data_IF_423311719413
#
_entry.id   IF_423311719413
#
_cell.length_a   1.000
_cell.length_b   1.000
_cell.length_c   1.000
_cell.angle_alpha   90.00
_cell.angle_beta   90.00
_cell.angle_gamma   90.00
#
_symmetry.space_group_name_H-M   'P 1'
#
loop_
_entity.id
_entity.type
_entity.pdbx_description
1 polymer ?
#
# COMPACT_ATOMS: atom_id res chain seq x y z
N UNK A 1 -2.86 2.25 -53.84
CA UNK A 1 -3.41 2.63 -52.27
C UNK A 1 -3.64 1.64 -51.06
N UNK A 2 -2.95 0.75 -51.05
CA UNK A 2 -2.81 -0.45 -50.26
C UNK A 2 -2.09 -0.25 -48.82
N UNK A 3 -0.98 0.65 -48.76
CA UNK A 3 0.13 0.90 -48.17
C UNK A 3 0.12 1.56 -47.36
N UNK A 4 -1.15 2.29 -47.50
CA UNK A 4 -1.72 3.87 -46.18
C UNK A 4 -2.41 2.99 -44.91
N UNK A 5 -3.01 1.92 -45.22
CA UNK A 5 -3.80 0.97 -44.76
C UNK A 5 -3.17 -0.03 -43.04
N UNK A 6 -1.92 -0.40 -43.74
CA UNK A 6 -1.12 -1.04 -42.84
C UNK A 6 -0.24 -0.46 -42.20
N UNK A 7 0.09 1.22 -42.13
CA UNK A 7 0.61 1.72 -41.18
C UNK A 7 -0.69 1.69 -40.20
N UNK A 8 -2.00 2.39 -40.41
CA UNK A 8 -2.74 2.98 -39.35
C UNK A 8 -2.84 1.69 -38.70
N UNK A 9 -2.82 0.18 -39.28
CA UNK A 9 -3.22 -1.19 -38.75
C UNK A 9 -2.16 -1.16 -37.46
N UNK A 10 -0.81 -0.82 -37.92
CA UNK A 10 0.16 -1.29 -36.94
C UNK A 10 0.04 -0.43 -35.76
N UNK A 11 0.01 0.63 -35.86
CA UNK A 11 -0.02 1.93 -34.87
C UNK A 11 -0.94 2.03 -34.17
N UNK A 12 -2.58 1.59 -34.62
CA UNK A 12 -3.29 0.95 -33.46
C UNK A 12 -3.05 -0.34 -32.82
N UNK A 13 -2.59 -1.26 -33.34
CA UNK A 13 -2.21 -2.43 -32.22
C UNK A 13 -1.01 -2.17 -31.47
N UNK A 14 0.07 -1.05 -31.79
CA UNK A 14 0.65 -1.00 -30.60
C UNK A 14 0.24 -0.13 -29.75
N UNK A 15 -0.42 0.81 -30.04
CA UNK A 15 -1.15 1.53 -29.02
C UNK A 15 -1.87 0.85 -28.21
N UNK A 16 -2.69 -0.21 -28.39
CA UNK A 16 -3.18 -1.35 -28.08
C UNK A 16 -2.38 -2.19 -26.71
N UNK A 17 -1.98 -2.81 -27.30
CA UNK A 17 -0.70 -3.33 -26.31
C UNK A 17 0.08 -2.59 -25.63
N UNK A 18 0.56 -1.82 -25.74
CA UNK A 18 0.77 -0.58 -24.50
C UNK A 18 -0.04 -0.14 -23.33
N UNK A 19 -1.71 -0.21 -23.79
CA UNK A 19 -2.39 0.64 -22.77
C UNK A 19 -2.51 -0.84 -22.27
N UNK A 20 -2.82 -2.30 -22.89
CA UNK A 20 -2.98 -3.30 -21.46
C UNK A 20 -1.74 -3.71 -21.15
N UNK A 21 -0.71 -3.50 -21.30
CA UNK A 21 0.04 -3.77 -20.76
C UNK A 21 0.75 -3.00 -19.37
N UNK A 22 0.42 -1.75 -19.69
CA UNK A 22 0.17 -0.28 -18.75
C UNK A 22 -0.86 -0.91 -17.53
N UNK A 23 -2.44 -1.23 -18.27
CA UNK A 23 -3.18 -1.40 -17.22
C UNK A 23 -2.35 -3.10 -16.42
N UNK A 24 -2.15 -3.82 -16.76
CA UNK A 24 -1.82 -4.85 -16.12
C UNK A 24 -0.36 -4.30 -14.69
N UNK A 25 0.04 -3.77 -15.32
CA UNK A 25 1.09 -3.08 -14.19
C UNK A 25 0.48 -2.62 -13.27
N UNK A 26 0.01 -1.51 -13.78
CA UNK A 26 -0.72 -0.86 -12.75
C UNK A 26 -1.94 -1.57 -11.28
N UNK A 27 -2.90 -2.19 -12.10
CA UNK A 27 -3.92 -3.61 -10.93
C UNK A 27 -2.49 -4.32 -10.47
N UNK A 28 -1.17 -4.36 -10.87
CA UNK A 28 -0.62 -5.40 -9.74
C UNK A 28 0.41 -4.25 -8.87
N UNK A 29 0.75 -3.26 -9.35
CA UNK A 29 0.98 -2.21 -7.77
C UNK A 29 -0.02 -1.99 -6.75
N UNK A 30 -1.40 -1.85 -7.26
CA UNK A 30 -2.81 -1.76 -7.05
C UNK A 30 -2.49 -2.69 -5.81
N UNK A 31 -2.79 -3.80 -6.27
CA UNK A 31 -3.13 -5.18 -5.50
C UNK A 31 -1.84 -5.51 -4.27
N UNK A 32 -0.69 -5.32 -4.60
CA UNK A 32 1.06 -5.01 -3.83
C UNK A 32 0.72 -4.30 -2.73
N UNK A 33 -0.39 -2.96 -3.29
CA UNK A 33 -0.16 -1.60 -2.00
C UNK A 33 -1.23 -2.05 -0.96
N UNK A 34 -2.09 -2.63 -2.12
CA UNK A 34 -3.33 -3.46 -1.13
C UNK A 34 -3.29 -4.37 0.38
N UNK A 35 -2.02 -5.70 -0.07
CA UNK A 35 -1.19 -6.37 0.60
C UNK A 35 -0.81 -5.97 1.67
N UNK A 36 -0.12 -4.79 1.23
CA UNK A 36 0.92 -3.81 2.26
C UNK A 36 0.20 -3.16 2.73
N UNK A 37 -1.33 -2.56 2.57
CA UNK A 37 -1.92 -1.92 3.49
C UNK A 37 -2.48 -2.64 4.83
N UNK A 38 -2.57 -4.35 4.40
CA UNK A 38 -2.35 -5.35 5.55
C UNK A 38 -1.30 -5.67 6.49
N UNK A 39 -0.64 -6.03 5.72
CA UNK A 39 0.51 -6.75 5.86
C UNK A 39 1.44 -5.91 6.93
N UNK A 40 1.55 -4.80 6.60
CA UNK A 40 2.51 -3.54 7.90
C UNK A 40 1.87 -3.93 9.02
N UNK A 41 0.57 -3.03 9.22
CA UNK A 41 0.07 -3.40 10.69
C UNK A 41 0.62 -4.24 11.30
N UNK A 42 0.29 -5.99 10.63
CA UNK A 42 0.38 -7.66 11.21
C UNK A 42 1.74 -7.65 11.38
N UNK A 43 2.53 -6.92 10.74
CA UNK A 43 4.06 -7.09 10.75
C UNK A 43 4.57 -6.61 11.93
N UNK A 44 3.74 -4.79 12.04
CA UNK A 44 4.64 -3.82 12.95
C UNK A 44 3.83 -4.89 14.49
N UNK A 45 2.49 -5.51 14.83
CA UNK A 45 1.95 -6.36 15.75
C UNK A 45 3.02 -7.13 16.24
N UNK A 46 3.05 -8.46 15.36
CA UNK A 46 3.61 -9.01 15.59
C UNK A 46 5.35 -8.98 16.09
N UNK A 47 6.23 -7.94 15.56
CA UNK A 47 7.40 -7.31 15.82
C UNK A 47 7.11 -6.84 17.29
N UNK A 48 6.15 -6.07 17.31
CA UNK A 48 5.77 -5.78 18.90
C UNK A 48 5.93 -6.82 19.96
N UNK A 49 4.51 -7.89 20.01
CA UNK A 49 4.68 -9.16 20.34
C UNK A 49 5.84 -9.87 21.07
N UNK A 50 6.86 -9.89 19.80
CA UNK A 50 8.00 -10.48 19.53
C UNK A 50 9.54 -9.60 20.73
N UNK A 51 9.28 -7.84 20.54
CA UNK A 51 10.28 -7.07 21.25
C UNK A 51 9.73 -7.66 22.82
N UNK A 52 8.29 -7.28 23.65
CA UNK A 52 7.92 -7.13 24.47
C UNK A 52 7.28 -8.59 25.04
N UNK A 53 8.28 -9.35 24.59
CA UNK A 53 7.33 -10.63 25.36
C UNK A 53 6.74 -11.20 26.46
N UNK A 54 8.00 -10.60 27.27
CA UNK A 54 7.69 -10.87 29.02
C UNK A 54 6.27 -10.29 29.49
N UNK A 55 6.41 -8.97 28.73
CA UNK A 55 4.85 -8.31 28.78
C UNK A 55 3.83 -9.18 28.60
N UNK A 56 3.94 -9.48 26.82
CA UNK A 56 2.62 -10.27 26.47
C UNK A 56 2.54 -11.95 27.46
N UNK A 57 3.76 -12.17 28.00
CA UNK A 57 3.35 -13.95 28.42
C UNK A 57 3.73 -13.87 29.76
N UNK A 58 4.36 -12.82 30.21
CA UNK A 58 3.89 -12.72 32.17
C UNK A 58 2.82 -12.69 32.42
N UNK A 59 1.86 -11.51 31.46
CA UNK A 59 0.96 -10.98 31.82
C UNK A 59 -0.67 -11.65 31.38
N UNK A 60 -0.84 -13.13 32.42
CA UNK A 60 -1.40 -13.81 31.82
C UNK A 60 -3.12 -13.74 32.23
N UNK A 61 -3.66 -12.23 31.64
CA UNK A 61 -4.48 -11.58 31.16
C UNK A 61 -4.93 -11.58 29.74
N UNK A 62 -6.18 -11.82 29.71
CA UNK A 62 -6.77 -11.69 28.48
C UNK A 62 -6.74 -9.70 27.43
N UNK A 63 -6.23 -8.92 28.82
CA UNK A 63 -5.86 -7.03 28.60
C UNK A 63 -4.84 -6.97 27.68
N UNK A 64 -3.43 -7.60 28.16
CA UNK A 64 -2.35 -6.90 27.58
C UNK A 64 -2.46 -7.19 25.74
N UNK A 65 -2.30 -6.60 25.35
CA UNK A 65 -2.45 -6.89 23.77
C UNK A 65 -3.56 -6.54 23.31
N UNK A 66 -4.73 -6.47 23.64
CA UNK A 66 -5.83 -6.05 23.43
C UNK A 66 -6.16 -4.71 22.55
N UNK A 67 -5.53 -3.45 23.08
CA UNK A 67 -5.39 -2.00 22.91
C UNK A 67 -4.22 -2.14 21.41
N UNK A 68 -3.36 -3.23 21.40
CA UNK A 68 -2.66 -3.07 20.56
C UNK A 68 -3.18 -4.03 19.22
N UNK A 69 -4.30 -5.02 19.45
CA UNK A 69 -5.17 -5.81 18.34
C UNK A 69 -5.74 -4.38 17.71
N UNK A 70 -6.64 -3.58 18.80
CA UNK A 70 -7.26 -2.25 18.45
C UNK A 70 -6.67 -1.69 17.97
N UNK A 71 -5.64 -1.21 17.62
CA UNK A 71 -5.06 -0.01 17.20
C UNK A 71 -4.52 -0.60 15.48
N UNK A 72 -4.19 -2.11 15.37
CA UNK A 72 -3.68 -2.83 14.80
C UNK A 72 -5.35 -2.84 13.57
N UNK A 73 -6.01 -2.99 14.00
CA UNK A 73 -7.00 -2.88 12.97
C UNK A 73 -7.85 -1.88 13.21
N UNK A 74 -7.72 -1.03 13.63
CA UNK A 74 -7.55 0.65 12.98
C UNK A 74 -6.59 1.33 11.99
N UNK A 75 -5.70 0.65 12.08
CA UNK A 75 -4.48 1.43 11.19
C UNK A 75 -4.46 0.50 9.80
N UNK A 76 -5.37 -0.62 9.98
CA UNK A 76 -5.78 -2.07 8.61
C UNK A 76 -6.98 -0.83 8.02
N UNK A 77 -7.62 -0.25 9.07
CA UNK A 77 -9.01 0.16 8.42
C UNK A 77 -8.35 1.61 7.90
N UNK A 78 -7.65 2.31 8.30
CA UNK A 78 -7.11 3.75 7.87
C UNK A 78 -6.42 3.69 6.54
N UNK A 79 -5.73 2.30 6.49
CA UNK A 79 -5.01 2.59 5.75
C UNK A 79 -5.54 1.34 4.03
N UNK A 80 -6.46 0.71 4.33
CA UNK A 80 -7.66 0.20 3.59
C UNK A 80 -8.84 1.67 2.83
N UNK A 81 -8.42 2.46 3.49
CA UNK A 81 -9.13 3.53 2.84
C UNK A 81 -8.18 4.87 2.47
N UNK A 82 -7.08 5.03 3.16
CA UNK A 82 -5.96 5.52 2.19
C UNK A 82 -5.45 5.39 1.01
N UNK A 83 -4.95 3.82 0.66
CA UNK A 83 -4.46 3.35 -0.55
C UNK A 83 -5.23 3.61 -1.74
N UNK A 84 -6.89 3.46 -1.82
CA UNK A 84 -7.77 3.42 -2.77
C UNK A 84 -7.90 4.63 -2.99
N UNK A 85 -8.13 5.80 -2.16
CA UNK A 85 -8.02 7.09 -2.27
C UNK A 85 -7.03 7.55 -2.77
N UNK A 86 -5.55 7.27 -2.72
CA UNK A 86 -4.01 7.83 -2.87
C UNK A 86 -4.16 7.00 -5.18
N UNK A 87 -4.47 5.62 -4.59
CA UNK A 87 -4.70 4.77 -6.10
C UNK A 87 -5.40 5.64 -7.06
N UNK A 88 -6.63 6.04 -6.74
CA UNK A 88 -7.77 6.06 -7.61
C UNK A 88 -7.20 7.86 -8.45
N UNK A 89 -7.08 8.47 -7.50
CA UNK A 89 -6.43 9.92 -7.62
C UNK A 89 -5.40 9.93 -8.58
N UNK A 90 -4.34 8.76 -8.06
CA UNK A 90 -3.31 8.75 -9.51
C UNK A 90 -3.30 7.88 -10.51
N UNK A 91 -4.25 6.77 -10.79
CA UNK A 91 -4.89 6.56 -11.72
C UNK A 91 -5.31 6.71 -12.90
N UNK A 92 -6.16 7.87 -12.57
CA UNK A 92 -7.09 8.93 -13.56
C UNK A 92 -5.22 9.71 -14.59
N UNK A 93 -4.25 10.17 -13.45
CA UNK A 93 -3.26 10.62 -14.17
C UNK A 93 -2.61 9.61 -14.93
N UNK A 94 -2.35 8.78 -14.40
CA UNK A 94 -1.12 7.68 -15.04
C UNK A 94 -1.74 7.04 -16.77
N UNK A 95 -3.05 7.39 -16.75
CA UNK A 95 -4.01 6.93 -17.80
C UNK A 95 -4.07 7.94 -18.80
N UNK A 96 -4.11 9.03 -18.55
CA UNK A 96 -4.24 10.27 -19.44
C UNK A 96 -3.25 11.13 -19.37
N UNK A 97 -2.34 11.24 -18.61
CA UNK A 97 -1.12 11.83 -19.72
C UNK A 97 -0.02 10.43 -19.55
N UNK A 98 0.90 10.81 -21.01
CA UNK A 98 2.51 9.83 -21.03
C UNK A 98 3.16 9.69 -19.91
N UNK A 99 3.06 8.91 -19.09
CA UNK A 99 3.45 8.95 -17.70
C UNK A 99 4.75 8.78 -17.57
N UNK A 100 5.92 9.72 -17.25
CA UNK A 100 7.02 10.24 -16.92
C UNK A 100 7.63 8.95 -15.95
N UNK A 101 8.76 8.37 -15.87
CA UNK A 101 9.55 7.82 -15.03
C UNK A 101 9.31 8.77 -13.29
N UNK A 102 9.41 9.92 -13.38
CA UNK A 102 9.16 10.86 -12.64
C UNK A 102 8.23 10.66 -11.99
N UNK A 103 7.13 10.81 -12.55
CA UNK A 103 5.55 10.52 -11.66
C UNK A 103 5.38 9.10 -11.28
N UNK A 104 6.26 7.87 -11.67
CA UNK A 104 6.30 6.35 -10.90
C UNK A 104 6.89 6.83 -9.69
N UNK A 105 8.08 7.21 -9.79
CA UNK A 105 9.04 7.93 -8.58
C UNK A 105 8.13 8.17 -7.50
N UNK A 106 7.50 9.41 -8.07
CA UNK A 106 6.86 9.81 -7.01
C UNK A 106 5.95 9.19 -6.41
N UNK A 107 5.27 8.57 -7.01
CA UNK A 107 3.64 7.55 -6.37
C UNK A 107 4.51 6.63 -5.61
N UNK A 108 5.78 5.76 -6.05
CA UNK A 108 6.49 4.89 -4.98
C UNK A 108 6.74 5.23 -3.62
N UNK A 109 7.62 6.61 -4.01
CA UNK A 109 8.30 7.70 -2.82
C UNK A 109 7.30 8.06 -2.01
N UNK A 110 5.59 8.35 -2.02
CA UNK A 110 4.59 8.88 -1.57
C UNK A 110 3.92 7.79 -0.85
N UNK A 111 3.70 6.57 -1.41
CA UNK A 111 3.85 5.29 -1.29
C UNK A 111 4.09 4.78 -0.24
N UNK A 112 5.57 4.75 -0.31
CA UNK A 112 6.24 4.21 0.77
C UNK A 112 6.63 5.19 2.16
N UNK A 113 6.85 6.69 2.18
CA UNK A 113 6.30 7.57 2.93
C UNK A 113 5.02 7.81 3.77
N UNK A 114 3.81 7.14 2.79
CA UNK A 114 2.91 6.42 4.22
C UNK A 114 2.85 5.20 4.51
N UNK A 115 3.69 3.98 4.29
CA UNK A 115 3.81 2.84 4.89
C UNK A 115 4.70 3.13 5.91
N UNK A 116 5.71 3.52 5.78
CA UNK A 116 6.70 4.30 6.88
C UNK A 116 6.03 4.99 8.08
N UNK A 117 5.32 6.13 7.47
CA UNK A 117 4.31 6.60 8.84
C UNK A 117 3.85 6.15 9.18
N UNK A 118 2.73 5.63 8.69
CA UNK A 118 1.92 4.31 9.49
C UNK A 118 2.20 3.55 10.18
N UNK A 119 3.08 2.96 9.98
CA UNK A 119 4.18 1.70 11.15
C UNK A 119 4.58 2.95 12.35
N UNK A 120 5.10 4.12 12.06
CA UNK A 120 5.76 4.60 13.15
C UNK A 120 4.59 5.25 14.35
N UNK A 121 3.28 5.45 13.72
CA UNK A 121 2.31 6.05 13.88
C UNK A 121 1.76 4.96 14.89
N UNK A 122 1.66 3.54 13.90
CA UNK A 122 1.24 2.60 14.69
C UNK A 122 1.90 2.31 15.91
N UNK A 123 3.35 2.01 16.04
CA UNK A 123 4.17 2.28 17.15
C UNK A 123 4.20 2.90 18.08
N UNK A 124 3.73 4.31 18.11
CA UNK A 124 3.91 4.88 18.92
C UNK A 124 2.52 5.05 19.92
N UNK A 125 1.84 4.51 19.00
CA UNK A 125 -0.04 4.10 19.75
C UNK A 125 0.18 3.60 20.82
N UNK A 126 0.65 2.26 20.30
CA UNK A 126 0.89 0.89 20.78
C UNK A 126 1.57 1.04 22.35
N UNK A 127 2.64 1.92 22.11
CA UNK A 127 3.30 1.97 23.41
C UNK A 127 2.65 3.08 24.17
N UNK A 128 2.05 3.83 23.92
CA UNK A 128 1.73 4.65 24.79
C UNK A 128 0.24 3.69 25.34
N UNK A 129 -0.42 3.23 24.92
CA UNK A 129 -1.70 2.61 25.17
C UNK A 129 -1.26 1.24 25.91
N UNK A 130 -0.85 0.00 25.50
CA UNK A 130 0.29 -0.96 26.38
C UNK A 130 0.96 -0.41 27.80
N UNK A 131 1.96 0.66 27.36
CA UNK A 131 2.80 0.74 28.22
C UNK A 131 3.68 -0.45 29.20
N UNK A 132 4.29 -1.23 28.16
CA UNK A 132 5.19 -2.31 28.48
C UNK A 132 6.38 -1.96 29.03
N UNK A 133 6.41 -0.84 29.97
CA UNK A 133 7.73 -0.54 30.30
C UNK A 133 7.69 0.10 32.13
#
# INVERSE_FOLDING_TARGET
>A
MKRSFTIYQRVDDEESDSVESKSGKVKSVILFSLLGAVAIPIAVYYIFQFIFFDYYNESKGLLPGMGHMFICGVMIFINLILFPIANVMNYKKLITENASREDEERFVSKTTLIVVSSAVVQSVISLVIENPF
#
